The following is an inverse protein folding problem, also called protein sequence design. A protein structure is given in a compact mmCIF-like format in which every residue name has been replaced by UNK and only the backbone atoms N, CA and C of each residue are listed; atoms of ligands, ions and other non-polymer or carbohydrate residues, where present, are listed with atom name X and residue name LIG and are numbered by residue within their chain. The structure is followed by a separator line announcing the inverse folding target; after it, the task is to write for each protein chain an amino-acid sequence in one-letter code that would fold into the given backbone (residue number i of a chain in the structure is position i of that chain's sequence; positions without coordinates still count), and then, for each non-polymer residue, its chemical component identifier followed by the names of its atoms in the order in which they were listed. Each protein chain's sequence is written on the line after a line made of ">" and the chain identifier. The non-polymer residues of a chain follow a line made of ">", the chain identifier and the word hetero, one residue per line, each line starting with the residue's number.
data_IF_585702028507
#
_entry.id   IF_585702028507
#
_cell.length_a   1.000
_cell.length_b   1.000
_cell.length_c   1.000
_cell.angle_alpha   90.00
_cell.angle_beta   90.00
_cell.angle_gamma   90.00
#
_symmetry.space_group_name_H-M   'P 1'
#
loop_
_entity.id
_entity.type
_entity.pdbx_description
1 polymer ?
#
# COMPACT_ATOMS: atom_id res chain seq x y z
N UNK A 1 -1.05 34.12 -53.78
CA UNK A 1 -1.62 33.33 -52.19
C UNK A 1 -1.48 34.39 -51.38
N UNK A 2 -2.72 34.72 -50.65
CA UNK A 2 -3.47 35.98 -49.90
C UNK A 2 -2.81 35.21 -48.32
N UNK A 3 -2.95 36.26 -47.39
CA UNK A 3 -2.47 35.81 -45.92
C UNK A 3 -3.68 35.26 -44.99
N UNK A 4 -5.41 35.22 -45.99
CA UNK A 4 -5.98 34.39 -45.25
C UNK A 4 -5.52 32.94 -46.00
N UNK A 5 -5.39 32.98 -47.19
CA UNK A 5 -5.21 31.43 -47.66
C UNK A 5 -4.24 30.62 -46.77
N UNK A 6 -3.12 31.19 -46.28
CA UNK A 6 -2.02 30.76 -45.49
C UNK A 6 -2.83 30.15 -44.16
N UNK A 7 -3.37 31.30 -43.47
CA UNK A 7 -3.95 31.44 -42.24
C UNK A 7 -4.67 29.61 -42.06
N UNK A 8 -5.89 29.95 -43.42
CA UNK A 8 -6.63 28.50 -43.44
C UNK A 8 -5.87 27.63 -43.44
N UNK A 9 -4.97 27.02 -43.92
CA UNK A 9 -3.75 26.09 -44.33
C UNK A 9 -3.43 25.74 -43.10
N UNK A 10 -2.78 27.19 -42.37
CA UNK A 10 -2.37 26.62 -40.82
C UNK A 10 -3.33 26.28 -39.84
N UNK A 11 -4.73 26.55 -39.72
CA UNK A 11 -5.15 26.22 -39.53
C UNK A 11 -6.37 24.52 -39.59
N UNK A 12 -5.91 24.18 -40.70
CA UNK A 12 -6.46 23.12 -41.64
C UNK A 12 -5.25 22.38 -41.02
N UNK A 13 -4.14 22.21 -40.87
CA UNK A 13 -3.11 22.02 -40.39
C UNK A 13 -3.32 21.35 -39.38
N UNK A 14 -3.14 22.36 -38.31
CA UNK A 14 -3.68 22.49 -36.74
C UNK A 14 -4.80 21.50 -36.22
N UNK A 15 -5.84 21.47 -37.10
CA UNK A 15 -7.07 20.58 -37.10
C UNK A 15 -6.70 19.31 -37.28
N UNK A 16 -5.78 19.20 -38.86
CA UNK A 16 -5.61 18.17 -39.09
C UNK A 16 -4.86 17.01 -38.53
N UNK A 17 -3.85 17.49 -37.44
CA UNK A 17 -2.95 17.18 -36.52
C UNK A 17 -3.75 16.83 -35.27
N UNK A 18 -4.90 17.87 -34.73
CA UNK A 18 -5.35 17.37 -34.06
C UNK A 18 -6.16 16.17 -33.94
N UNK A 19 -6.98 15.79 -35.16
CA UNK A 19 -7.68 14.89 -35.71
C UNK A 19 -6.84 13.89 -36.04
N UNK A 20 -5.40 14.29 -36.45
CA UNK A 20 -4.14 12.90 -36.37
C UNK A 20 -4.07 12.44 -35.07
N UNK A 21 -4.54 13.00 -33.70
CA UNK A 21 -4.56 12.23 -32.29
C UNK A 21 -5.66 11.13 -32.07
N UNK A 22 -6.05 10.36 -33.78
CA UNK A 22 -6.43 9.59 -33.64
C UNK A 22 -5.05 8.39 -33.30
N UNK A 23 -5.26 8.21 -31.96
CA UNK A 23 -3.68 7.37 -31.84
C UNK A 23 -4.87 5.49 -31.29
N UNK A 24 -4.18 4.81 -32.80
CA UNK A 24 -5.17 3.92 -33.01
C UNK A 24 -5.38 2.43 -32.12
N UNK A 25 -6.47 1.59 -31.80
CA UNK A 25 -6.19 0.80 -31.16
C UNK A 25 -4.78 -0.28 -31.21
N UNK A 26 -3.77 -0.36 -31.98
CA UNK A 26 -3.19 -0.67 -32.37
C UNK A 26 -2.09 -0.23 -30.79
N UNK A 27 -1.95 1.30 -30.89
CA UNK A 27 -1.13 1.85 -29.75
C UNK A 27 -1.64 1.36 -28.10
N UNK A 28 -2.74 1.09 -27.53
CA UNK A 28 -3.21 0.75 -26.73
C UNK A 28 -3.05 -0.63 -26.55
N UNK A 29 -3.29 -1.07 -27.66
CA UNK A 29 -2.48 -2.93 -27.80
C UNK A 29 -1.39 -3.04 -27.11
N UNK A 30 -0.19 -2.44 -27.83
CA UNK A 30 0.98 -2.14 -27.57
C UNK A 30 1.72 -1.36 -25.72
N UNK A 31 0.86 -0.81 -25.23
CA UNK A 31 0.59 -0.49 -23.87
C UNK A 31 0.39 -1.29 -23.11
N UNK A 32 -0.91 -2.25 -23.75
CA UNK A 32 -1.47 -2.98 -22.80
C UNK A 32 -0.44 -4.21 -22.73
N UNK A 33 0.40 -4.54 -23.08
CA UNK A 33 1.33 -5.74 -23.62
C UNK A 33 2.39 -5.25 -22.84
N UNK A 34 3.19 -3.92 -22.76
CA UNK A 34 4.15 -3.54 -22.20
C UNK A 34 4.28 -3.39 -21.10
N UNK A 35 3.09 -2.92 -20.46
CA UNK A 35 2.67 -3.06 -19.27
C UNK A 35 2.06 -4.28 -18.43
N UNK A 36 2.04 -5.14 -18.97
CA UNK A 36 2.17 -6.81 -18.69
C UNK A 36 3.29 -7.24 -18.42
N UNK A 37 4.17 -7.04 -19.92
CA UNK A 37 5.33 -7.63 -19.92
C UNK A 37 6.13 -7.05 -18.08
N UNK A 38 5.65 -5.57 -18.02
CA UNK A 38 6.48 -5.01 -16.98
C UNK A 38 6.21 -5.68 -15.32
N UNK A 39 4.82 -5.76 -14.85
CA UNK A 39 4.42 -6.08 -14.15
C UNK A 39 4.93 -8.09 -13.85
N UNK A 40 5.05 -8.51 -15.45
CA UNK A 40 5.02 -9.72 -14.97
C UNK A 40 6.38 -10.29 -14.95
N UNK A 41 7.24 -9.64 -14.59
CA UNK A 41 9.50 -9.79 -14.36
C UNK A 41 9.06 -10.08 -13.03
N UNK A 42 8.22 -9.57 -12.44
CA UNK A 42 8.29 -9.83 -10.87
C UNK A 42 7.52 -11.42 -10.49
N UNK A 43 7.88 -11.82 -9.10
CA UNK A 43 7.04 -12.78 -9.06
C UNK A 43 6.14 -12.48 -8.41
N UNK A 44 4.93 -13.29 -8.42
CA UNK A 44 3.56 -12.92 -7.71
C UNK A 44 3.48 -12.88 -6.37
N UNK A 45 3.57 -12.19 -5.51
CA UNK A 45 3.72 -12.54 -4.15
C UNK A 45 2.14 -13.24 -3.62
N UNK A 46 2.05 -14.24 -3.43
CA UNK A 46 0.78 -14.85 -2.39
C UNK A 46 0.50 -14.48 -1.27
N UNK A 47 -1.02 -14.61 -1.51
CA UNK A 47 -1.55 -14.22 0.18
C UNK A 47 -2.42 -14.84 1.01
N UNK A 48 -2.20 -15.51 1.64
CA UNK A 48 -3.08 -16.76 2.18
C UNK A 48 -3.93 -16.34 3.79
N UNK A 49 -3.89 -14.58 3.73
CA UNK A 49 -4.44 -14.51 4.98
C UNK A 49 -3.46 -14.15 6.16
N UNK A 50 -2.69 -14.43 6.51
CA UNK A 50 -1.27 -14.38 6.88
C UNK A 50 -0.26 -13.40 6.22
N UNK A 51 0.32 -12.46 6.57
CA UNK A 51 1.43 -11.37 6.02
C UNK A 51 0.31 -10.50 5.22
N UNK A 52 -0.68 -9.92 5.69
CA UNK A 52 -1.41 -8.63 4.76
C UNK A 52 -0.61 -7.43 4.32
N UNK A 53 1.01 -7.14 5.58
CA UNK A 53 1.44 -5.82 5.34
C UNK A 53 2.73 -6.26 4.46
N UNK A 54 3.38 -7.66 4.47
CA UNK A 54 4.15 -7.81 3.04
C UNK A 54 3.68 -7.71 1.62
N UNK A 55 2.28 -8.82 1.65
CA UNK A 55 1.63 -8.81 0.59
C UNK A 55 0.98 -7.18 0.00
N UNK A 56 0.82 -6.01 0.46
CA UNK A 56 0.36 -4.98 0.47
C UNK A 56 1.55 -4.15 -0.13
N UNK A 57 2.37 -4.38 0.77
CA UNK A 57 3.34 -3.47 -0.21
C UNK A 57 4.13 -4.09 -1.22
N UNK A 58 4.44 -5.12 -1.56
CA UNK A 58 4.22 -5.63 -2.57
C UNK A 58 2.95 -5.56 -3.73
N UNK A 59 1.98 -5.10 -3.74
CA UNK A 59 0.83 -4.69 -4.67
C UNK A 59 1.21 -3.19 -4.81
N UNK A 60 1.87 -2.45 -4.19
CA UNK A 60 2.11 -1.06 -4.07
C UNK A 60 3.09 -1.22 -5.01
N UNK A 61 4.14 -1.71 -4.73
CA UNK A 61 5.60 -1.89 -5.83
C UNK A 61 4.70 -2.33 -7.05
N UNK A 62 4.00 -2.92 -7.42
CA UNK A 62 3.39 -3.58 -8.78
C UNK A 62 2.81 -2.62 -9.24
N UNK A 63 1.98 -1.75 -8.35
CA UNK A 63 1.26 -0.70 -8.80
C UNK A 63 2.29 0.81 -9.40
N UNK A 64 3.25 0.88 -8.45
CA UNK A 64 4.43 1.96 -9.08
C UNK A 64 4.70 1.63 -9.76
N UNK A 65 5.22 0.42 -10.62
CA UNK A 65 5.74 -0.42 -11.83
C UNK A 65 5.17 -0.03 -13.03
N UNK A 66 3.47 0.32 -13.25
CA UNK A 66 3.14 0.11 -13.74
C UNK A 66 2.04 1.71 -14.12
N UNK A 67 2.88 2.71 -12.98
CA UNK A 67 2.15 4.05 -12.85
C UNK A 67 0.82 4.20 -12.47
N UNK A 68 0.46 3.17 -11.83
CA UNK A 68 -1.01 3.10 -11.46
C UNK A 68 -1.33 3.19 -9.85
N UNK A 69 -0.11 3.44 -8.91
CA UNK A 69 -0.49 3.78 -7.40
C UNK A 69 -1.32 4.34 -7.07
N UNK A 70 -1.54 5.63 -7.47
CA UNK A 70 -2.87 6.64 -7.34
C UNK A 70 -4.04 5.68 -7.12
N UNK A 71 -4.24 4.44 -8.23
CA UNK A 71 -5.47 3.95 -8.15
C UNK A 71 -5.75 3.62 -7.08
N UNK A 72 -4.84 3.03 -6.17
CA UNK A 72 -4.84 2.12 -5.11
C UNK A 72 -5.02 3.12 -3.65
N UNK A 73 -4.25 4.34 -3.84
CA UNK A 73 -3.67 4.78 -2.71
C UNK A 73 -4.68 6.14 -2.78
N UNK A 74 -5.43 6.50 -3.49
CA UNK A 74 -6.71 7.39 -3.34
C UNK A 74 -7.95 6.72 -3.70
N UNK A 75 -8.07 5.62 -3.33
CA UNK A 75 -9.25 4.66 -3.65
C UNK A 75 -9.74 4.96 -4.99
N UNK A 76 -9.12 5.12 -6.07
CA UNK A 76 -9.95 6.00 -7.10
C UNK A 76 -10.21 4.71 -8.45
N UNK A 77 -11.59 5.10 -8.24
CA UNK A 77 -12.60 4.03 -9.45
C UNK A 77 -12.91 4.19 -10.61
N UNK A 78 -12.75 5.30 -11.24
CA UNK A 78 -12.87 6.28 -12.14
C UNK A 78 -11.23 7.17 -12.37
N UNK A 79 -11.43 7.08 -13.70
CA UNK A 79 -10.15 7.84 -14.59
C UNK A 79 -10.75 9.45 -13.89
N UNK A 80 -9.33 10.12 -13.17
CA UNK A 80 -9.50 11.17 -13.08
C UNK A 80 -10.01 12.37 -14.46
N UNK A 81 -10.89 13.35 -14.28
CA UNK A 81 -11.71 14.03 -14.97
C UNK A 81 -10.49 14.63 -15.49
N UNK A 82 -9.85 15.25 -15.46
CA UNK A 82 -8.56 16.13 -16.09
C UNK A 82 -7.40 15.15 -16.85
N UNK A 83 -8.09 14.05 -16.91
CA UNK A 83 -6.97 13.08 -17.86
C UNK A 83 -7.63 13.62 -19.63
N UNK A 84 -7.10 13.50 -20.37
CA UNK A 84 -7.17 13.35 -21.92
C UNK A 84 -7.69 12.19 -22.30
N UNK A 85 -8.10 11.68 -23.55
CA UNK A 85 -9.48 10.43 -23.46
C UNK A 85 -8.59 8.94 -23.80
N UNK A 86 -7.03 9.82 -24.69
CA UNK A 86 -5.70 8.75 -24.31
C UNK A 86 -5.55 8.14 -22.64
N UNK A 87 -5.24 9.09 -22.02
CA UNK A 87 -4.78 9.07 -20.48
C UNK A 87 -5.68 8.30 -19.75
N UNK A 88 -7.29 8.32 -19.52
CA UNK A 88 -8.31 7.50 -19.36
C UNK A 88 -8.27 6.27 -20.01
N UNK A 89 -7.78 6.02 -21.00
CA UNK A 89 -7.99 4.72 -21.75
C UNK A 89 -6.74 3.60 -20.89
N UNK A 90 -5.52 4.58 -20.89
CA UNK A 90 -5.00 4.11 -20.28
C UNK A 90 -4.37 3.58 -19.25
N UNK A 91 -5.40 4.45 -17.68
CA UNK A 91 -5.82 4.55 -16.97
C UNK A 91 -6.57 3.09 -17.21
N UNK A 92 -7.32 3.09 -17.16
CA UNK A 92 -8.29 1.76 -17.49
C UNK A 92 -7.73 0.07 -17.72
N UNK A 93 -6.65 0.58 -18.41
CA UNK A 93 -5.87 -0.64 -18.72
C UNK A 93 -5.39 -0.98 -17.49
N UNK A 94 -4.18 0.03 -17.14
CA UNK A 94 -3.85 0.28 -15.67
C UNK A 94 -4.40 -0.69 -14.83
N UNK A 95 -5.81 -0.17 -14.60
CA UNK A 95 -6.96 -0.09 -13.10
C UNK A 95 -6.59 -2.00 -13.51
N UNK A 96 -7.14 -2.34 -14.99
CA UNK A 96 -7.49 -3.73 -15.18
C UNK A 96 -6.20 -5.05 -15.00
N UNK A 97 -5.00 -4.48 -15.65
CA UNK A 97 -3.93 -4.81 -14.87
C UNK A 97 -4.06 -5.43 -13.51
N UNK A 98 -3.49 -4.34 -12.89
CA UNK A 98 -3.30 -4.30 -11.52
C UNK A 98 -4.51 -5.44 -10.51
N UNK A 99 -5.83 -4.87 -10.85
CA UNK A 99 -6.92 -5.93 -10.43
C UNK A 99 -6.46 -7.40 -10.76
N UNK A 100 -6.11 -7.62 -11.62
CA UNK A 100 -5.42 -9.33 -12.16
C UNK A 100 -4.43 -9.75 -11.51
N UNK A 101 -3.42 -8.34 -11.16
CA UNK A 101 -2.51 -9.17 -10.02
C UNK A 101 -2.84 -9.22 -8.63
N UNK A 102 -3.49 -8.53 -8.41
CA UNK A 102 -4.13 -8.54 -7.09
C UNK A 102 -4.66 -9.89 -7.50
N UNK A 103 -6.07 -10.39 -8.11
CA UNK A 103 -6.64 -11.53 -7.95
C UNK A 103 -5.96 -12.74 -8.02
N UNK A 104 -4.70 -12.86 -9.00
CA UNK A 104 -3.68 -13.76 -9.04
C UNK A 104 -2.83 -13.92 -7.79
N UNK A 105 -2.73 -12.62 -7.04
CA UNK A 105 -1.85 -13.13 -5.34
C UNK A 105 -2.44 -13.98 -4.31
N UNK A 106 -4.04 -13.38 -4.39
CA UNK A 106 -4.62 -14.39 -3.51
C UNK A 106 -4.93 -15.55 -3.97
N UNK A 107 -4.47 -16.50 -2.78
CA UNK A 107 -4.93 -17.83 -2.60
C UNK A 107 -6.31 -18.34 -2.14
N UNK A 108 -7.11 -19.53 -2.60
CA UNK A 108 -8.05 -20.12 -2.16
C UNK A 108 -9.06 -19.96 -1.06
N UNK A 109 -7.96 -19.74 -0.24
CA UNK A 109 -8.33 -19.12 1.82
C UNK A 109 -8.89 -17.75 1.62
N UNK A 110 -8.40 -17.01 0.83
CA UNK A 110 -8.81 -15.72 0.99
C UNK A 110 -10.31 -15.56 -0.08
N UNK A 111 -9.83 -15.72 -1.34
CA UNK A 111 -11.16 -15.60 -2.46
C UNK A 111 -12.98 -15.46 -1.06
N UNK A 112 -12.59 -16.14 -1.12
CA UNK A 112 -14.30 -16.57 -0.37
C UNK A 112 -14.52 -15.35 1.01
N UNK A 113 -13.76 -15.02 1.55
CA UNK A 113 -13.93 -14.15 2.40
C UNK A 113 -14.05 -12.41 2.07
N UNK A 114 -13.71 -12.43 0.94
CA UNK A 114 -13.43 -10.76 0.51
C UNK A 114 -14.92 -10.82 -0.05
N UNK A 115 -15.85 -11.95 -0.70
CA UNK A 115 -17.27 -12.06 -0.93
C UNK A 115 -17.45 -11.15 -2.61
N UNK A 116 -18.58 -10.26 -3.43
CA UNK A 116 -18.80 -10.28 -4.46
C UNK A 116 -17.52 -9.57 -4.20
N UNK A 117 -17.12 -9.74 -5.78
CA UNK A 117 -15.72 -9.27 -6.40
C UNK A 117 -16.67 -7.89 -7.52
N UNK A 118 -16.27 -7.18 -7.91
CA UNK A 118 -16.02 -5.62 -8.81
C UNK A 118 -15.53 -6.37 -10.01
N UNK A 119 -15.92 -6.68 -10.80
CA UNK A 119 -14.61 -7.30 -12.23
C UNK A 119 -13.82 -5.99 -12.03
N UNK A 120 -12.57 -5.92 -12.82
CA UNK A 120 -11.38 -5.03 -13.44
C UNK A 120 -11.44 -3.69 -12.14
N UNK A 121 -11.94 -3.50 -10.99
CA UNK A 121 -12.24 -2.95 -9.80
C UNK A 121 -10.72 -2.93 -9.28
N UNK A 122 -9.91 -2.58 -9.26
CA UNK A 122 -8.44 -2.49 -8.48
C UNK A 122 -8.72 -1.93 -7.19
N UNK A 123 -9.29 -1.08 -7.31
CA UNK A 123 -9.67 0.23 -6.07
C UNK A 123 -10.55 -0.39 -4.95
N UNK A 124 -11.70 -1.03 -5.39
CA UNK A 124 -12.94 -1.74 -4.53
C UNK A 124 -12.09 -3.15 -4.39
N UNK A 125 -11.64 -3.72 -4.92
CA UNK A 125 -10.24 -5.05 -4.28
C UNK A 125 -9.63 -5.06 -3.28
N UNK A 126 -8.81 -3.65 -3.43
CA UNK A 126 -8.00 -2.95 -2.45
C UNK A 126 -8.60 -2.97 -0.89
N UNK A 127 -9.87 -1.97 -1.21
CA UNK A 127 -10.85 -1.46 0.07
C UNK A 127 -10.93 -3.05 0.60
N UNK A 128 -11.34 -3.87 0.03
CA UNK A 128 -12.33 -4.57 0.68
C UNK A 128 -11.16 -5.81 1.29
N UNK A 129 -9.81 -5.99 0.52
CA UNK A 129 -9.28 -6.90 1.38
C UNK A 129 -8.35 -5.85 2.82
N UNK A 130 -8.26 -4.43 2.55
CA UNK A 130 -8.16 -3.78 3.73
C UNK A 130 -9.17 -3.69 4.94
N UNK A 131 -10.51 -4.17 4.57
CA UNK A 131 -11.16 -4.13 5.24
C UNK A 131 -11.41 -5.40 6.09
N UNK A 132 -11.13 -6.97 5.85
CA UNK A 132 -10.70 -7.91 6.20
C UNK A 132 -9.88 -7.81 6.93
N UNK A 133 -8.29 -7.86 6.25
CA UNK A 133 -7.13 -7.99 6.54
C UNK A 133 -6.62 -7.03 7.31
N UNK A 134 -6.63 -5.89 6.42
CA UNK A 134 -6.01 -4.64 7.11
C UNK A 134 -5.95 -4.26 8.63
N UNK A 135 -4.63 -4.18 8.96
CA UNK A 135 -4.13 -3.92 10.36
C UNK A 135 -4.37 -2.34 11.27
N UNK A 136 -4.90 -2.09 12.10
CA UNK A 136 -4.42 -0.70 12.38
C UNK A 136 -3.49 0.39 12.32
N UNK A 137 -3.28 1.46 12.27
CA UNK A 137 -1.84 2.45 12.29
C UNK A 137 -1.10 2.49 13.74
N UNK A 138 -2.06 2.04 14.61
CA UNK A 138 -1.21 1.69 15.72
C UNK A 138 -0.35 0.57 15.69
N UNK A 139 -0.57 -0.86 14.96
CA UNK A 139 0.03 -1.63 14.77
C UNK A 139 1.00 -1.79 13.82
N UNK A 140 0.53 -1.05 12.85
CA UNK A 140 1.56 -0.59 11.55
C UNK A 140 2.73 0.14 12.47
N UNK A 141 2.65 0.55 13.14
CA UNK A 141 3.60 2.03 13.75
C UNK A 141 4.48 1.00 14.35
N UNK A 142 3.91 -0.25 15.12
CA UNK A 142 4.58 -1.05 16.16
C UNK A 142 5.49 -2.02 15.36
N UNK A 143 4.91 -2.47 14.31
CA UNK A 143 5.11 -3.35 12.99
C UNK A 143 6.63 -2.60 12.39
N UNK A 144 6.17 -1.94 12.15
CA UNK A 144 7.55 -0.77 10.95
C UNK A 144 8.49 -0.53 12.32
N UNK A 145 8.30 -0.29 13.49
CA UNK A 145 9.32 0.30 14.56
C UNK A 145 10.38 -0.84 15.11
N UNK A 146 9.45 -2.29 15.17
CA UNK A 146 10.40 -3.94 15.16
C UNK A 146 11.22 -4.38 13.90
N UNK A 147 10.64 -4.29 12.81
CA UNK A 147 11.49 -4.11 11.49
C UNK A 147 12.81 -3.33 11.86
N UNK A 148 12.48 -1.91 12.00
CA UNK A 148 13.51 -1.19 12.18
C UNK A 148 14.67 -1.51 13.00
N UNK A 149 14.49 -2.19 14.30
CA UNK A 149 15.10 -2.56 15.43
C UNK A 149 16.26 -3.93 15.06
N UNK A 150 15.24 -4.58 13.85
CA UNK A 150 15.85 -6.23 13.23
C UNK A 150 16.72 -5.89 12.15
N UNK A 151 16.13 -4.93 11.11
CA UNK A 151 16.90 -4.42 9.64
C UNK A 151 18.14 -4.51 9.43
N UNK A 152 18.41 -5.40 8.38
CA UNK A 152 20.25 -5.43 8.26
C UNK A 152 20.34 -5.55 6.72
N UNK A 153 21.68 -5.47 6.21
CA UNK A 153 22.06 -6.10 5.21
C UNK A 153 21.93 -7.18 4.83
N UNK A 154 21.36 -7.77 4.02
CA UNK A 154 21.26 -9.04 3.38
C UNK A 154 21.76 -9.48 2.47
N UNK A 155 22.88 -10.70 2.03
CA UNK A 155 23.70 -11.45 0.54
C UNK A 155 23.88 -10.09 0.33
N UNK A 156 25.03 -9.02 0.77
CA UNK A 156 25.73 -7.86 0.44
C UNK A 156 24.57 -7.22 -0.58
N UNK A 157 23.41 -7.11 0.08
CA UNK A 157 22.51 -6.47 -1.18
C UNK A 157 22.27 -4.95 -0.20
N UNK A 158 23.20 -3.97 -0.02
CA UNK A 158 23.26 -3.07 0.37
C UNK A 158 21.91 -1.77 -0.36
N UNK A 159 21.78 -2.02 -1.70
CA UNK A 159 20.59 -1.14 -2.30
C UNK A 159 18.90 -1.29 -1.87
N UNK A 160 18.99 -3.12 -1.49
CA UNK A 160 18.02 -3.53 -0.91
C UNK A 160 17.82 -2.88 0.30
N UNK A 161 18.69 -3.51 1.06
CA UNK A 161 18.40 -2.65 2.61
C UNK A 161 18.17 -1.07 2.84
N UNK A 162 19.13 -0.15 1.67
CA UNK A 162 19.05 1.03 1.83
C UNK A 162 16.94 1.38 1.07
N UNK A 163 16.57 0.81 0.26
CA UNK A 163 15.29 1.02 0.26
C UNK A 163 14.62 0.72 0.91
N UNK A 164 14.41 -0.21 1.18
CA UNK A 164 13.72 -0.89 2.77
C UNK A 164 13.99 0.03 4.12
N UNK A 165 15.16 0.47 4.39
CA UNK A 165 15.13 1.74 5.34
C UNK A 165 14.41 2.83 4.88
N UNK A 166 14.58 3.73 4.06
CA UNK A 166 14.24 4.53 3.18
C UNK A 166 12.38 4.37 3.59
N UNK A 167 11.95 3.47 2.65
CA UNK A 167 10.54 2.97 3.39
C UNK A 167 10.26 3.05 4.39
N UNK A 168 10.34 2.54 5.63
CA UNK A 168 10.19 1.93 6.64
C UNK A 168 10.25 3.60 7.56
N UNK A 169 11.05 3.94 7.33
CA UNK A 169 11.49 5.44 8.26
C UNK A 169 10.57 6.78 7.60
N UNK A 170 10.28 6.77 6.27
CA UNK A 170 9.35 7.65 5.66
C UNK A 170 7.89 7.11 6.21
N UNK A 171 7.37 5.76 6.17
CA UNK A 171 6.00 5.15 6.48
C UNK A 171 6.17 5.24 8.19
N UNK A 172 7.11 5.43 9.08
CA UNK A 172 6.98 5.47 10.39
C UNK A 172 7.22 7.31 10.69
N UNK A 173 7.77 8.18 9.91
CA UNK A 173 7.63 9.43 10.19
C UNK A 173 6.03 10.06 9.77
N UNK A 174 5.09 9.26 9.00
CA UNK A 174 3.84 9.85 8.74
C UNK A 174 2.66 9.05 9.66
N UNK A 175 3.29 8.29 10.64
CA UNK A 175 2.60 8.03 11.58
C UNK A 175 2.65 8.39 13.02
N UNK A 176 3.90 8.82 13.19
CA UNK A 176 4.22 9.53 14.66
C UNK A 176 3.89 10.82 14.50
N UNK A 177 3.56 11.37 15.58
CA UNK A 177 3.48 13.09 16.25
C UNK A 177 4.27 13.36 17.05
N UNK A 178 4.61 12.64 17.96
CA UNK A 178 6.44 13.05 18.81
C UNK A 178 7.16 12.14 18.89
N UNK A 179 8.76 12.50 18.76
CA UNK A 179 9.69 11.87 18.98
C UNK A 179 9.47 10.52 19.99
N UNK A 180 9.15 11.02 21.29
CA UNK A 180 8.87 10.27 22.38
C UNK A 180 8.17 9.11 21.85
N UNK A 181 7.69 8.66 20.59
CA UNK A 181 6.58 7.69 20.07
C UNK A 181 7.76 6.04 19.77
N UNK A 182 9.20 6.61 19.76
CA UNK A 182 9.38 5.55 19.53
C UNK A 182 10.55 4.97 20.90
N UNK A 183 10.11 5.39 22.05
CA UNK A 183 10.85 4.71 22.68
C UNK A 183 9.71 4.02 23.90
N UNK A 184 7.93 5.04 23.34
CA UNK A 184 6.48 3.75 23.82
C UNK A 184 7.03 2.64 22.49
N UNK A 185 7.04 2.50 21.39
CA UNK A 185 7.05 1.29 20.56
C UNK A 185 8.08 0.61 21.18
N UNK A 186 9.66 1.12 21.58
CA UNK A 186 11.04 0.20 21.96
C UNK A 186 10.23 -0.35 23.30
N UNK A 187 9.76 0.19 24.40
CA UNK A 187 9.47 -0.21 25.63
C UNK A 187 8.68 -1.87 25.01
N UNK A 188 7.53 -1.81 24.60
CA UNK A 188 6.35 -2.35 24.59
C UNK A 188 6.81 -3.50 23.32
N UNK A 189 7.71 -3.37 22.40
CA UNK A 189 8.80 -4.36 21.82
C UNK A 189 9.57 -5.09 23.04
N UNK A 190 10.55 -4.52 23.79
CA UNK A 190 10.95 -4.76 24.69
C UNK A 190 10.66 -5.56 25.28
N UNK A 191 9.34 -5.90 25.73
CA UNK A 191 8.91 -6.86 26.79
C UNK A 191 8.59 -8.57 26.22
N UNK A 192 8.58 -8.40 25.10
CA UNK A 192 8.66 -9.82 24.45
C UNK A 192 7.29 -10.57 25.10
N UNK A 193 8.15 -11.89 25.43
CA UNK A 193 6.61 -12.52 26.28
C UNK A 193 6.82 -12.47 27.46
N UNK A 194 7.14 -11.01 28.08
CA UNK A 194 7.02 -10.98 29.80
C UNK A 194 5.23 -10.91 29.90
N UNK A 195 5.09 -11.39 30.37
CA UNK A 195 3.37 -10.91 30.74
C UNK A 195 2.16 -11.14 29.70
N UNK A 196 3.07 -12.14 28.53
CA UNK A 196 2.44 -11.99 27.23
C UNK A 196 0.44 -11.43 27.06
N UNK A 197 0.03 -12.59 28.25
CA UNK A 197 -1.60 -12.26 28.26
C UNK A 197 -2.03 -11.06 28.36
N UNK A 198 -1.35 -10.50 29.48
CA UNK A 198 -1.70 -9.06 29.99
C UNK A 198 -1.06 -8.22 28.92
N UNK A 199 -0.02 -8.06 28.79
CA UNK A 199 0.50 -7.03 27.66
C UNK A 199 -0.55 -6.95 26.67
N UNK A 200 -0.90 -8.30 25.94
CA UNK A 200 -2.01 -8.04 24.58
C UNK A 200 -3.06 -7.77 24.98
N UNK A 201 -3.50 -8.01 26.49
CA UNK A 201 -5.11 -6.75 26.33
C UNK A 201 -5.02 -5.25 26.38
N UNK A 202 -3.61 -4.94 26.75
CA UNK A 202 -3.49 -3.37 26.61
C UNK A 202 -3.28 -2.97 24.88
N UNK A 203 -2.09 -4.31 24.54
CA UNK A 203 -1.90 -4.13 23.14
C UNK A 203 -3.45 -3.93 22.11
N UNK A 204 -3.99 -4.80 22.60
CA UNK A 204 -5.75 -4.77 22.03
C UNK A 204 -6.53 -3.44 21.48
N UNK A 205 -6.50 -3.32 22.96
CA UNK A 205 -6.92 -1.75 23.36
C UNK A 205 -6.47 -0.61 22.29
N UNK A 206 -4.89 -1.14 22.47
CA UNK A 206 -4.23 0.26 21.11
C UNK A 206 -4.25 -0.03 19.59
N UNK A 207 -4.79 -1.10 19.23
CA UNK A 207 -5.19 -1.29 18.11
C UNK A 207 -6.46 -1.22 17.59
N UNK A 208 -7.53 -1.04 18.60
CA UNK A 208 -8.79 -0.91 18.51
C UNK A 208 -9.31 0.29 17.92
N UNK A 209 -8.46 1.14 17.66
CA UNK A 209 -8.32 2.58 17.06
C UNK A 209 -8.62 2.18 15.58
N UNK A 210 -7.91 1.16 14.98
CA UNK A 210 -8.34 0.95 13.69
C UNK A 210 -7.31 1.91 12.71
N UNK A 211 -8.32 2.25 11.88
CA UNK A 211 -7.76 3.69 11.10
C UNK A 211 -7.61 4.87 11.66
N UNK A 212 -8.22 5.36 12.96
CA UNK A 212 -7.96 6.80 13.46
C UNK A 212 -6.78 6.78 14.24
N UNK A 213 -6.62 8.49 14.13
CA UNK A 213 -5.62 8.06 14.76
C UNK A 213 -5.13 7.57 16.02
N UNK A 214 -3.31 8.22 16.03
CA UNK A 214 -3.04 6.92 17.20
C UNK A 214 -2.71 7.30 18.34
N UNK A 215 -3.41 7.09 19.34
CA UNK A 215 -3.32 7.36 20.76
C UNK A 215 -2.82 6.28 22.03
N UNK A 216 -1.28 6.86 22.35
CA UNK A 216 -0.80 5.72 22.74
C UNK A 216 -0.90 5.28 24.45
N UNK A 217 -0.86 4.09 24.28
CA UNK A 217 -0.35 3.19 25.66
C UNK A 217 0.08 4.52 26.77
N UNK A 218 -0.61 4.68 27.96
CA UNK A 218 0.30 5.39 29.13
C UNK A 218 1.55 4.10 29.61
N UNK A 219 2.70 4.62 29.16
CA UNK A 219 4.01 3.51 29.85
C UNK A 219 3.79 3.85 31.37
N UNK A 220 3.79 4.87 31.75
CA UNK A 220 3.99 4.84 33.43
C UNK A 220 3.13 3.94 33.92
N UNK A 221 1.54 4.52 32.94
CA UNK A 221 1.04 3.49 34.26
C UNK A 221 1.26 1.95 33.70
N UNK A 222 1.69 1.58 32.45
CA UNK A 222 1.86 0.06 32.11
C UNK A 222 2.85 -0.55 32.85
N UNK A 223 4.07 0.53 33.08
CA UNK A 223 5.48 -0.06 34.06
C UNK A 223 4.81 -0.28 35.62
N UNK A 224 4.28 1.10 35.70
CA UNK A 224 3.31 0.38 37.28
C UNK A 224 2.59 -1.05 37.42
N UNK A 225 1.63 -1.48 36.72
CA UNK A 225 0.68 -2.08 37.04
C UNK A 225 1.99 -3.38 36.65
N UNK A 226 2.94 -3.59 36.05
CA UNK A 226 3.74 -4.44 35.51
C UNK A 226 4.64 -4.91 36.80
N UNK A 227 4.77 -3.73 37.09
CA UNK A 227 5.42 -3.96 38.69
C UNK A 227 4.65 -4.50 39.60
N UNK A 228 3.92 -4.21 39.99
CA UNK A 228 2.59 -5.14 40.70
C UNK A 228 2.46 -6.74 40.26
N UNK A 229 2.41 -6.79 39.48
CA UNK A 229 2.53 -8.31 38.91
C UNK A 229 3.82 -8.85 39.07
N UNK A 230 4.93 -8.57 39.28
CA UNK A 230 5.93 -8.98 39.63
C UNK A 230 6.06 -9.10 40.96
N UNK A 231 5.42 -7.91 41.73
CA UNK A 231 6.02 -8.38 43.09
C UNK A 231 4.50 -9.52 43.56
N UNK A 232 3.69 -9.79 43.41
CA UNK A 232 2.90 -10.79 43.60
C UNK A 232 3.54 -12.36 43.82
N UNK A 233 3.47 -12.79 45.08
CA UNK A 233 4.21 -13.69 45.12
C UNK A 233 3.33 -15.25 44.63
N UNK A 234 4.39 -15.62 43.68
CA UNK A 234 3.91 -16.75 43.03
C UNK A 234 3.09 -17.79 44.33
N UNK A 235 1.65 -17.39 44.55
CA UNK A 235 1.02 -18.48 45.59
C UNK A 235 0.88 -19.93 45.23
N UNK A 236 1.72 -21.04 45.76
CA UNK A 236 1.73 -22.22 46.03
C UNK A 236 0.84 -22.81 45.79
#
# INVERSE_FOLDING_TARGET
>A
MTAADFMAFCQQLISARQNQNYNTPADNSMYERDIRAAINTKAVTTFDGTDYQTWRNDILVDAEVIGGIDILTKNQEIPPEHLSALEKERWLIRKKILFRRMLQSLTGLVRPTIGTLELDNAAALWRKIAAVYGISLAEERLNITKELTTLRVKNNNYLLYERRFRYLAARYKELVRDPSDILHDLFLIGLRDYQKAFVQTHLDKFYATGQDPISNINIDDLMKQLANRADKPKGF
#
